data_IF_566011875105
#
_entry.id   IF_566011875105
#
_cell.length_a   1.000
_cell.length_b   1.000
_cell.length_c   1.000
_cell.angle_alpha   90.00
_cell.angle_beta   90.00
_cell.angle_gamma   90.00
#
_symmetry.space_group_name_H-M   'P 1'
#
loop_
_entity.id
_entity.type
_entity.pdbx_description
1 polymer ?
#
# COMPACT_ATOMS: atom_id res chain seq x y z
N UNK A 1 13.78 18.91 -7.77
CA UNK A 1 13.03 17.87 -8.29
C UNK A 1 11.93 17.87 -6.96
N UNK A 2 11.97 17.82 -5.89
CA UNK A 2 10.96 17.82 -4.66
C UNK A 2 10.08 19.15 -4.11
N UNK A 3 10.90 20.08 -4.66
CA UNK A 3 10.53 21.35 -4.27
C UNK A 3 9.31 21.15 -5.85
N UNK A 4 9.01 20.90 -7.03
CA UNK A 4 8.30 21.51 -7.54
C UNK A 4 7.17 20.17 -7.77
N UNK A 5 7.41 19.11 -7.07
CA UNK A 5 6.25 18.20 -6.85
C UNK A 5 5.47 18.58 -6.07
N UNK A 6 6.08 19.26 -4.57
CA UNK A 6 5.55 19.44 -3.51
C UNK A 6 4.44 20.87 -3.95
N UNK A 7 4.68 21.74 -5.01
CA UNK A 7 3.86 23.04 -5.79
C UNK A 7 3.00 22.74 -6.93
N UNK A 8 3.05 21.03 -6.80
CA UNK A 8 1.77 20.25 -8.13
C UNK A 8 0.72 20.09 -7.06
N UNK A 9 1.32 19.63 -6.41
CA UNK A 9 0.48 18.70 -5.26
C UNK A 9 0.06 19.52 -4.35
N UNK A 10 0.29 20.65 -3.69
CA UNK A 10 -0.57 21.76 -3.52
C UNK A 10 -1.74 22.80 -4.15
N UNK A 11 -0.98 22.70 -5.64
CA UNK A 11 -2.24 23.34 -6.29
C UNK A 11 -3.57 21.85 -6.45
N UNK A 12 -3.06 20.99 -6.51
CA UNK A 12 -3.63 19.77 -7.05
C UNK A 12 -4.99 19.75 -6.04
N UNK A 13 -4.47 20.11 -4.53
CA UNK A 13 -5.47 19.80 -3.38
C UNK A 13 -5.88 20.61 -2.78
N UNK A 14 -5.91 21.98 -3.44
CA UNK A 14 -6.21 23.41 -3.30
C UNK A 14 -7.91 23.23 -2.74
N UNK A 15 -8.69 22.49 -3.50
CA UNK A 15 -9.87 22.52 -3.59
C UNK A 15 -10.69 21.91 -2.59
N UNK A 16 -10.17 21.47 -1.86
CA UNK A 16 -10.35 20.03 -0.89
C UNK A 16 -9.92 20.89 0.78
N UNK A 17 -9.28 21.69 0.38
CA UNK A 17 -8.39 22.42 1.59
C UNK A 17 -8.98 24.10 1.56
N UNK A 18 -9.61 24.63 1.89
CA UNK A 18 -9.80 25.93 1.36
C UNK A 18 -9.26 26.84 2.77
N UNK A 19 -8.59 26.11 3.83
CA UNK A 19 -7.82 27.08 4.90
C UNK A 19 -6.26 26.26 4.56
N UNK A 20 -5.77 26.98 5.63
CA UNK A 20 -3.93 26.89 5.82
C UNK A 20 -3.50 25.58 5.76
N UNK A 21 -3.02 24.95 5.22
CA UNK A 21 -2.41 23.34 5.90
C UNK A 21 -1.29 23.14 5.46
N UNK A 22 -0.84 22.12 5.53
CA UNK A 22 1.01 21.47 5.35
C UNK A 22 0.72 20.09 4.82
N UNK A 23 1.56 20.22 3.74
CA UNK A 23 1.95 18.46 3.41
C UNK A 23 3.18 18.20 3.28
N UNK A 24 2.93 16.96 3.98
CA UNK A 24 3.99 16.15 4.68
C UNK A 24 4.00 14.77 4.39
N UNK A 25 5.56 14.41 4.00
CA UNK A 25 5.67 12.85 3.63
C UNK A 25 5.25 12.47 4.85
N UNK A 26 4.45 11.17 4.86
CA UNK A 26 4.13 9.99 5.08
C UNK A 26 4.39 8.96 5.29
N UNK A 27 5.26 8.32 3.96
CA UNK A 27 5.83 6.87 3.68
C UNK A 27 6.21 7.13 2.70
N UNK A 28 7.68 6.28 2.67
CA UNK A 28 8.29 5.90 1.28
C UNK A 28 8.16 4.28 1.58
N UNK A 29 7.22 3.28 0.68
CA UNK A 29 7.64 1.91 0.86
C UNK A 29 8.67 1.42 -0.45
N UNK A 30 9.17 0.20 -0.27
CA UNK A 30 9.89 -0.10 -1.47
C UNK A 30 9.18 -0.37 -2.56
N UNK A 31 8.37 0.63 -2.73
CA UNK A 31 7.86 0.33 -4.27
C UNK A 31 8.18 1.97 -5.06
N UNK A 32 7.59 2.18 -6.27
CA UNK A 32 7.52 2.91 -6.66
C UNK A 32 6.67 4.20 -6.42
N UNK A 33 5.82 4.37 -5.39
CA UNK A 33 4.66 4.75 -4.75
C UNK A 33 5.43 5.37 -3.80
N UNK A 34 4.98 6.67 -3.53
CA UNK A 34 5.09 7.97 -2.76
C UNK A 34 3.74 8.29 -1.48
N UNK A 35 3.89 8.58 -0.62
CA UNK A 35 2.49 8.93 0.45
C UNK A 35 2.80 10.67 0.86
N UNK A 36 1.67 11.46 0.95
CA UNK A 36 1.96 12.79 1.41
C UNK A 36 1.02 12.82 2.28
N UNK A 37 0.71 13.46 3.49
CA UNK A 37 -0.11 13.80 4.47
C UNK A 37 -0.31 15.07 4.33
N UNK A 38 -1.65 15.96 4.18
CA UNK A 38 -2.18 16.88 4.02
C UNK A 38 -2.82 17.06 4.93
N UNK A 39 -2.26 18.14 6.02
CA UNK A 39 -2.80 18.16 7.30
C UNK A 39 -3.25 19.59 7.44
N UNK A 40 -4.49 20.03 7.65
CA UNK A 40 -5.26 20.99 8.61
C UNK A 40 -5.75 21.33 9.71
N UNK A 41 -6.48 22.11 10.13
CA UNK A 41 -6.98 21.97 11.42
C UNK A 41 -8.36 21.08 11.43
N UNK A 42 -8.82 20.99 10.72
CA UNK A 42 -9.99 20.20 10.65
C UNK A 42 -10.23 18.76 10.55
N UNK A 43 -9.23 18.65 9.20
CA UNK A 43 -8.82 17.36 8.38
C UNK A 43 -7.78 17.11 8.21
N UNK A 44 -7.27 15.46 7.62
CA UNK A 44 -6.31 15.18 7.35
C UNK A 44 -6.62 14.27 6.25
N UNK A 45 -5.46 13.94 4.74
CA UNK A 45 -6.17 13.05 4.02
C UNK A 45 -5.17 12.85 3.61
N UNK A 46 -4.58 11.73 2.85
CA UNK A 46 -3.35 11.34 2.25
C UNK A 46 -3.64 11.70 0.71
N UNK A 47 -2.11 11.75 0.20
CA UNK A 47 -2.07 11.53 -1.22
C UNK A 47 -1.44 10.88 -1.70
N UNK A 48 -1.45 9.64 -2.75
CA UNK A 48 -0.78 8.52 -3.14
C UNK A 48 -0.29 8.94 -4.54
N UNK A 49 0.95 9.25 -4.39
CA UNK A 49 1.99 9.60 -5.80
C UNK A 49 2.72 8.50 -6.25
N UNK A 50 2.13 7.42 -7.78
CA UNK A 50 2.48 6.89 -8.31
C UNK A 50 2.82 7.20 -9.68
N UNK A 51 4.26 6.53 -10.22
CA UNK A 51 4.98 7.37 -11.46
C UNK A 51 4.03 6.10 -12.53
N UNK A 52 3.13 6.93 -13.40
CA UNK A 52 2.11 6.27 -14.92
C UNK A 52 3.13 5.46 -15.08
N UNK A 53 4.48 5.60 -15.35
CA UNK A 53 5.58 4.69 -16.33
C UNK A 53 5.96 3.28 -15.54
N UNK A 54 6.06 3.15 -14.27
CA UNK A 54 6.12 2.71 -13.35
C UNK A 54 5.51 1.60 -12.54
N UNK A 55 4.44 2.33 -12.08
CA UNK A 55 3.03 1.88 -11.22
C UNK A 55 2.12 2.53 -11.73
N UNK A 56 1.38 2.20 -12.80
CA UNK A 56 -0.15 2.62 -13.23
C UNK A 56 -1.03 2.50 -11.89
N UNK A 57 -2.04 3.31 -11.82
CA UNK A 57 -3.02 3.08 -10.03
C UNK A 57 -4.03 2.80 -10.92
N UNK A 58 -4.17 2.23 -12.33
CA UNK A 58 -5.53 1.33 -12.36
C UNK A 58 -5.96 0.16 -11.85
N UNK A 59 -4.32 -0.81 -11.56
CA UNK A 59 -4.65 -1.69 -10.57
C UNK A 59 -4.98 -1.73 -9.50
N UNK A 60 -4.74 -0.38 -8.40
CA UNK A 60 -5.00 -0.02 -6.85
C UNK A 60 -6.50 -0.13 -6.89
N UNK A 61 -6.79 1.28 -8.16
CA UNK A 61 -8.14 1.38 -7.99
C UNK A 61 -8.81 0.01 -8.54
N UNK A 62 -9.12 -1.39 -8.83
CA UNK A 62 -9.72 -2.25 -8.92
C UNK A 62 -10.20 -3.00 -7.77
N UNK A 63 -8.33 -2.99 -7.25
CA UNK A 63 -8.48 -3.69 -6.04
C UNK A 63 -9.17 -2.69 -5.09
N UNK A 64 -9.29 -1.85 -4.97
CA UNK A 64 -9.97 -0.72 -4.12
C UNK A 64 -11.53 -1.14 -4.24
N UNK A 65 -12.07 -0.90 -5.41
CA UNK A 65 -13.34 -0.84 -5.69
C UNK A 65 -13.95 -2.45 -5.49
N UNK A 66 -13.22 -3.89 -5.37
CA UNK A 66 -13.39 -4.92 -5.05
C UNK A 66 -13.71 -5.24 -3.69
N UNK A 67 -12.52 -4.67 -2.89
CA UNK A 67 -12.72 -4.42 -1.17
C UNK A 67 -13.89 -3.91 -1.06
N UNK A 68 -14.19 -2.46 -1.77
CA UNK A 68 -15.30 -1.85 -1.07
C UNK A 68 -16.78 -2.57 -1.22
N UNK A 69 -16.79 -2.92 -2.70
CA UNK A 69 -18.45 -4.31 -2.53
C UNK A 69 -18.01 -5.16 -1.50
N UNK A 70 -17.25 -6.25 -0.96
CA UNK A 70 -16.80 -6.72 0.28
C UNK A 70 -17.32 -6.01 0.98
N UNK A 71 -17.51 -4.64 1.38
CA UNK A 71 -17.28 -4.03 2.50
C UNK A 71 -16.13 -4.08 3.67
N UNK A 72 -15.11 -4.06 2.86
CA UNK A 72 -14.02 -4.19 3.44
C UNK A 72 -13.35 -2.56 3.72
N UNK A 73 -13.07 -2.53 5.02
CA UNK A 73 -12.30 -1.29 5.42
C UNK A 73 -11.30 -0.78 5.23
N UNK A 74 -11.50 0.10 3.90
CA UNK A 74 -10.30 0.80 3.00
C UNK A 74 -10.36 2.58 3.05
N UNK A 75 -9.06 2.85 2.79
CA UNK A 75 -9.50 4.12 2.16
C UNK A 75 -10.88 4.86 1.66
N UNK A 76 -11.57 6.03 2.19
CA UNK A 76 -12.06 6.32 1.22
C UNK A 76 -11.42 7.13 -0.20
N UNK A 77 -11.59 6.97 -1.66
CA UNK A 77 -11.21 8.18 -2.01
C UNK A 77 -12.34 9.38 -2.47
N UNK A 78 -10.95 10.35 -2.81
CA UNK A 78 -11.70 11.62 -3.07
C UNK A 78 -11.67 12.60 -3.97
N UNK A 79 -10.52 12.23 -4.97
CA UNK A 79 -9.85 12.18 -6.05
C UNK A 79 -9.22 11.84 -6.84
N UNK A 80 -8.92 11.30 -8.10
CA UNK A 80 -7.79 10.71 -9.09
C UNK A 80 -7.71 11.49 -9.99
N UNK A 81 -5.97 11.40 -10.41
CA UNK A 81 -5.55 12.08 -11.79
C UNK A 81 -4.41 11.14 -12.40
N UNK A 82 -5.22 9.91 -12.91
CA UNK A 82 -4.67 8.92 -13.80
C UNK A 82 -3.33 9.45 -14.61
N UNK A 83 -3.20 10.36 -15.06
CA UNK A 83 -2.12 11.06 -16.14
C UNK A 83 -1.04 11.35 -15.06
N UNK A 84 -1.61 11.78 -13.72
CA UNK A 84 -0.27 11.94 -13.27
C UNK A 84 -0.35 10.70 -11.82
N UNK A 85 -0.86 9.85 -11.92
CA UNK A 85 -0.67 8.72 -10.75
C UNK A 85 -1.23 9.15 -9.30
N UNK A 86 -1.97 10.44 -9.59
CA UNK A 86 -2.43 11.12 -8.54
C UNK A 86 -3.39 10.52 -7.89
N UNK A 87 -3.75 9.86 -6.58
CA UNK A 87 -4.97 9.32 -5.75
C UNK A 87 -4.77 10.71 -4.88
N UNK A 88 -6.24 10.97 -4.00
CA UNK A 88 -6.14 11.64 -2.96
C UNK A 88 -7.46 11.04 -2.35
N UNK A 89 -6.92 10.27 -1.11
CA UNK A 89 -7.94 9.64 -0.29
C UNK A 89 -8.00 10.05 1.64
N UNK A 90 -8.40 9.34 1.80
CA UNK A 90 -8.71 9.46 3.40
C UNK A 90 -7.18 8.94 4.20
N UNK A 91 -7.57 9.44 5.65
CA UNK A 91 -6.36 9.22 6.10
C UNK A 91 -6.89 8.19 7.34
N UNK A 92 -5.95 7.33 7.20
CA UNK A 92 -6.14 6.35 8.37
C UNK A 92 -5.61 6.29 9.41
N UNK A 93 -5.15 7.05 9.79
CA UNK A 93 -4.03 7.65 11.18
C UNK A 93 -2.54 6.91 10.80
N UNK A 94 -2.11 7.19 12.21
CA UNK A 94 -0.68 6.35 12.31
C UNK A 94 -0.52 5.13 12.94
N UNK A 95 -1.24 4.65 13.55
CA UNK A 95 -1.29 3.30 14.39
C UNK A 95 -1.72 2.13 14.05
N UNK A 96 -0.11 1.60 13.87
CA UNK A 96 -0.24 0.52 13.35
C UNK A 96 -0.03 -0.90 14.28
N UNK A 97 -0.67 -1.88 14.37
CA UNK A 97 -0.80 -3.51 14.83
C UNK A 97 0.33 -3.70 15.67
N UNK A 98 1.65 -3.37 15.34
CA UNK A 98 2.64 -3.66 16.01
C UNK A 98 3.02 -2.78 17.13
N UNK A 99 2.75 -1.14 16.88
CA UNK A 99 2.92 -0.36 17.74
C UNK A 99 1.46 -0.08 19.20
N UNK A 100 0.60 -0.93 19.16
CA UNK A 100 -0.07 -0.80 20.05
C UNK A 100 -0.20 -2.36 20.40
N UNK A 101 0.20 -3.48 20.37
CA UNK A 101 0.34 -4.90 20.62
C UNK A 101 0.76 -5.02 21.57
N UNK A 102 0.24 -5.52 22.82
CA UNK A 102 0.44 -6.11 23.75
C UNK A 102 -0.42 -7.25 24.11
N UNK A 103 -0.25 -7.64 25.34
CA UNK A 103 -0.79 -8.79 25.85
C UNK A 103 -2.60 -8.54 26.26
N UNK A 104 -2.55 -7.91 26.50
CA UNK A 104 -4.25 -7.36 26.22
C UNK A 104 -4.90 -7.23 25.10
N UNK A 105 -4.10 -6.38 24.00
CA UNK A 105 -5.00 -6.22 23.17
C UNK A 105 -4.52 -7.65 22.45
N UNK A 106 -3.60 -8.08 22.40
CA UNK A 106 -3.70 -9.32 21.43
C UNK A 106 -4.37 -9.80 20.55
N UNK A 107 -5.17 -10.17 21.31
CA UNK A 107 -6.67 -10.93 21.16
C UNK A 107 -7.30 -10.65 20.38
N UNK A 108 -7.77 -9.30 20.83
CA UNK A 108 -8.20 -8.41 20.08
C UNK A 108 -8.26 -8.32 18.40
N UNK A 109 -7.22 -7.39 18.88
CA UNK A 109 -6.25 -7.22 17.07
C UNK A 109 -5.84 -8.09 16.02
N UNK A 110 -5.82 -9.87 16.59
CA UNK A 110 -5.42 -10.46 15.92
C UNK A 110 -6.70 -11.28 15.37
N UNK A 111 -7.81 -11.18 16.21
CA UNK A 111 -9.05 -11.84 16.01
C UNK A 111 -9.55 -10.97 14.88
N UNK A 112 -9.60 -9.36 15.55
CA UNK A 112 -10.01 -8.69 14.15
C UNK A 112 -9.28 -8.55 12.40
N UNK A 113 -8.10 -9.00 12.61
CA UNK A 113 -7.40 -9.24 11.26
C UNK A 113 -7.34 -10.24 10.85
N UNK A 114 -7.70 -11.60 11.59
CA UNK A 114 -7.96 -12.82 10.94
C UNK A 114 -9.94 -12.63 10.20
N UNK A 115 -10.45 -12.21 10.82
CA UNK A 115 -12.21 -12.05 10.68
C UNK A 115 -11.99 -11.14 9.02
N UNK A 116 -10.71 -10.13 9.17
CA UNK A 116 -10.98 -9.52 7.86
C UNK A 116 -10.57 -10.06 6.80
N UNK A 117 -9.17 -10.98 6.65
CA UNK A 117 -8.78 -11.80 6.17
C UNK A 117 -9.86 -12.82 5.59
N UNK A 118 -10.53 -13.43 6.46
CA UNK A 118 -11.52 -14.38 6.00
C UNK A 118 -12.56 -14.04 5.35
N UNK A 119 -13.02 -12.82 5.60
CA UNK A 119 -13.71 -11.96 4.96
C UNK A 119 -13.39 -11.13 3.47
N UNK A 120 -11.86 -11.11 3.43
CA UNK A 120 -11.91 -11.40 2.24
C UNK A 120 -11.84 -12.38 1.12
N UNK A 121 -11.32 -13.27 1.98
CA UNK A 121 -11.56 -14.91 0.69
C UNK A 121 -12.78 -15.09 0.45
N UNK A 122 -13.72 -14.63 1.39
CA UNK A 122 -14.98 -15.30 0.61
C UNK A 122 -15.66 -14.20 0.79
N UNK A 123 -15.71 -12.64 0.03
CA UNK A 123 -16.92 -12.45 -0.45
C UNK A 123 -16.20 -11.82 -1.37
N UNK A 124 -14.63 -11.40 -1.68
CA UNK A 124 -13.85 -10.45 -2.86
C UNK A 124 -13.91 -11.36 -4.31
N UNK A 125 -14.45 -10.07 -4.87
CA UNK A 125 -14.61 -10.84 -6.44
C UNK A 125 -13.21 -10.80 -6.86
N UNK A 126 -12.63 -12.34 -7.35
CA UNK A 126 -11.22 -12.39 -7.78
C UNK A 126 -11.25 -12.76 -9.19
N UNK A 127 -12.34 -12.40 -10.21
CA UNK A 127 -12.48 -13.12 -11.27
C UNK A 127 -11.59 -12.09 -12.45
N UNK A 128 -10.90 -12.56 -13.34
CA UNK A 128 -9.94 -11.96 -14.26
C UNK A 128 -8.56 -11.48 -13.25
N UNK A 129 -8.33 -11.84 -11.98
CA UNK A 129 -6.80 -11.66 -11.03
C UNK A 129 -6.06 -12.76 -11.38
N UNK A 130 -4.45 -12.52 -11.78
CA UNK A 130 -4.16 -13.45 -12.10
C UNK A 130 -3.65 -14.48 -10.28
N UNK A 131 -3.80 -15.63 -11.28
CA UNK A 131 -3.72 -16.47 -9.58
C UNK A 131 -2.35 -16.55 -9.40
N UNK A 132 -2.30 -16.61 -7.71
CA UNK A 132 -0.95 -16.80 -7.25
C UNK A 132 -0.61 -18.43 -7.21
N UNK A 133 -0.25 -18.77 -8.40
CA UNK A 133 0.27 -20.45 -8.60
C UNK A 133 1.94 -20.63 -7.81
N UNK A 134 1.80 -21.86 -8.58
CA UNK A 134 2.92 -22.93 -7.78
C UNK A 134 4.18 -22.06 -8.36
N UNK A 135 4.41 -21.60 -9.53
CA UNK A 135 5.70 -20.81 -9.99
C UNK A 135 5.65 -19.58 -9.70
N UNK A 136 4.26 -18.69 -9.53
CA UNK A 136 4.75 -17.24 -8.15
C UNK A 136 5.67 -18.08 -7.52
N UNK A 137 4.63 -18.99 -6.46
CA UNK A 137 5.23 -19.04 -5.00
C UNK A 137 6.63 -19.62 -5.25
N UNK A 138 7.48 -20.03 -6.54
CA UNK A 138 8.70 -20.85 -6.16
C UNK A 138 9.42 -19.32 -6.93
N UNK A 139 8.97 -18.58 -7.54
CA UNK A 139 9.68 -17.29 -7.62
C UNK A 139 9.73 -16.41 -6.29
N UNK A 140 8.48 -16.05 -5.60
CA UNK A 140 8.72 -15.48 -4.01
C UNK A 140 9.88 -15.88 -3.59
N UNK A 141 9.92 -17.68 -3.52
CA UNK A 141 10.82 -17.74 -2.27
C UNK A 141 12.18 -17.96 -2.66
N UNK A 142 12.60 -18.07 -3.88
CA UNK A 142 14.09 -17.60 -4.89
C UNK A 142 14.45 -16.28 -4.62
N UNK A 143 13.72 -15.86 -4.62
CA UNK A 143 14.43 -14.21 -3.90
C UNK A 143 15.24 -14.32 -1.76
N UNK A 144 14.69 -15.92 -1.59
CA UNK A 144 15.80 -15.54 -0.41
C UNK A 144 17.19 -16.02 -0.74
N UNK A 145 17.09 -17.08 -1.64
CA UNK A 145 18.12 -17.60 -1.81
C UNK A 145 19.29 -16.82 -2.69
N UNK A 146 18.97 -15.96 -3.34
CA UNK A 146 19.59 -14.79 -4.69
C UNK A 146 19.75 -14.16 -3.11
N UNK A 147 18.99 -13.07 -2.71
CA UNK A 147 19.41 -11.91 -1.93
C UNK A 147 19.81 -12.01 -0.72
N UNK A 148 19.03 -13.02 -0.12
CA UNK A 148 19.55 -13.58 1.65
C UNK A 148 21.20 -14.27 1.81
N UNK A 149 20.87 -15.67 0.94
CA UNK A 149 22.00 -16.79 0.74
C UNK A 149 23.32 -15.82 0.30
N UNK A 150 22.89 -15.90 -1.29
CA UNK A 150 23.80 -15.11 -1.98
C UNK A 150 24.04 -13.57 -2.18
N UNK A 151 23.78 -12.18 -2.07
CA UNK A 151 23.77 -11.40 -1.63
C UNK A 151 24.20 -10.97 -0.49
N UNK A 152 23.77 -11.19 0.76
CA UNK A 152 23.69 -10.85 1.96
C UNK A 152 24.77 -11.68 2.63
N UNK A 153 24.60 -12.78 2.39
CA UNK A 153 25.89 -13.92 3.05
C UNK A 153 27.07 -14.26 2.23
N UNK A 154 26.99 -13.97 0.96
CA UNK A 154 27.85 -13.87 0.40
C UNK A 154 28.29 -15.50 -0.01
N UNK A 155 27.24 -16.43 0.01
CA UNK A 155 26.96 -18.16 -0.17
C UNK A 155 27.01 -18.40 -1.28
N UNK A 156 27.59 -19.45 -1.86
CA UNK A 156 27.62 -19.91 -3.32
C UNK A 156 26.38 -21.32 -2.56
N UNK A 157 25.05 -21.50 -3.25
CA UNK A 157 24.33 -23.05 -2.71
C UNK A 157 24.53 -23.59 -4.16
N UNK A 158 25.20 -25.47 -3.61
CA UNK A 158 25.27 -26.23 -4.63
C UNK A 158 23.50 -26.89 -4.48
N UNK A 159 24.03 -27.23 -5.99
CA UNK A 159 22.77 -27.58 -6.56
C UNK A 159 21.79 -28.33 -5.78
N UNK A 160 22.67 -29.26 -5.45
CA UNK A 160 21.66 -30.64 -4.15
C UNK A 160 21.18 -29.16 -3.08
N UNK A 161 21.79 -28.30 -2.75
CA UNK A 161 21.31 -27.65 -1.83
C UNK A 161 20.01 -26.24 -2.08
N UNK A 162 20.09 -26.04 -3.57
CA UNK A 162 18.90 -25.02 -4.28
C UNK A 162 17.65 -26.76 -4.28
N UNK A 163 18.03 -27.63 -4.57
CA UNK A 163 16.60 -28.38 -5.02
C UNK A 163 16.19 -28.92 -3.54
N UNK A 164 16.75 -28.68 -2.65
CA UNK A 164 16.03 -29.07 -1.58
C UNK A 164 15.24 -27.86 -0.65
#
# INVERSE_FOLDING_TARGET
>A
MKENLISELNDWVRPFFPEKYSIDSASSDASFRSYYRVTSNEQTKIIMVAPPKHEPISSFLDITQRLFKAKINIPKIYKIDESKGLILMSDLGNDKYLDILTKETLYCLYTDAMDCICKMQNEVDTSGLDKFDKSEQMNEMSLFDEWYIGKHLNITLSKKQSEE
#
